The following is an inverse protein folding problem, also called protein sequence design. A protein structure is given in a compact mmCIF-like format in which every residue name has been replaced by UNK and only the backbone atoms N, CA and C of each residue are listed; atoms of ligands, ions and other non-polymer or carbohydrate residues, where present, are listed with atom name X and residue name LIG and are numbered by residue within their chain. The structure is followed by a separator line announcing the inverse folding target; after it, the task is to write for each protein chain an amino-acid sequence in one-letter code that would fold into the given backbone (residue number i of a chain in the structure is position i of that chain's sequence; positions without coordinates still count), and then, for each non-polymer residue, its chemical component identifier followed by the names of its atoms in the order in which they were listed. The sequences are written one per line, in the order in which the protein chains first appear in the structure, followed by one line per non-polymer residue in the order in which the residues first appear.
data_IF_855258399426
#
_entry.id   IF_855258399426
#
_cell.length_a   1.000
_cell.length_b   1.000
_cell.length_c   1.000
_cell.angle_alpha   90.00
_cell.angle_beta   90.00
_cell.angle_gamma   90.00
#
_symmetry.space_group_name_H-M   'P 1'
#
loop_
_entity.id
_entity.type
_entity.pdbx_description
1 polymer ?
#
# COMPACT_ATOMS: atom_id res chain seq x y z
N UNK A 1 -1.59 -5.54 -6.27
CA UNK A 1 -2.68 -4.84 -6.90
C UNK A 1 -2.31 -3.74 -7.40
N UNK A 2 -2.48 -2.95 -8.24
CA UNK A 2 -2.25 -1.85 -9.18
C UNK A 2 -3.56 -1.20 -9.40
N UNK A 3 -3.34 0.46 -9.12
CA UNK A 3 -4.92 0.60 -9.47
C UNK A 3 -4.39 2.00 -10.44
N UNK A 4 -5.06 2.04 -11.28
CA UNK A 4 -5.17 3.93 -12.05
C UNK A 4 -6.16 4.64 -11.45
N UNK A 5 -5.29 5.66 -10.95
CA UNK A 5 -5.70 6.58 -9.62
C UNK A 5 -7.83 7.70 -10.47
N UNK A 6 -7.21 7.62 -12.34
CA UNK A 6 -8.35 8.51 -12.43
C UNK A 6 -9.61 7.38 -12.58
N UNK A 7 -9.84 6.13 -12.59
CA UNK A 7 -10.26 5.14 -12.80
C UNK A 7 -11.29 4.67 -11.27
N UNK A 8 -10.71 5.62 -10.15
CA UNK A 8 -11.42 5.85 -9.08
C UNK A 8 -12.39 6.74 -8.69
N UNK A 9 -13.64 5.82 -8.62
CA UNK A 9 -14.97 6.79 -8.68
C UNK A 9 -14.97 7.50 -7.56
N UNK A 10 -15.78 8.96 -7.50
CA UNK A 10 -15.42 9.56 -6.60
C UNK A 10 -16.33 9.42 -5.28
N UNK A 11 -17.39 8.09 -5.25
CA UNK A 11 -17.96 7.34 -4.25
C UNK A 11 -16.96 5.83 -3.77
N UNK A 12 -15.66 6.04 -4.20
CA UNK A 12 -14.85 5.17 -4.05
C UNK A 12 -14.92 3.43 -4.39
N UNK A 13 -14.27 2.72 -4.13
CA UNK A 13 -14.30 1.10 -4.40
C UNK A 13 -13.82 0.69 -3.63
N UNK A 14 -14.87 -0.50 -3.13
CA UNK A 14 -14.43 -1.52 -2.40
C UNK A 14 -14.02 -2.46 -3.17
N UNK A 15 -13.12 -3.07 -2.22
CA UNK A 15 -12.02 -4.54 -2.72
C UNK A 15 -12.00 -5.82 -1.33
N UNK A 16 -12.62 -6.41 -1.87
CA UNK A 16 -12.19 -8.06 -1.03
C UNK A 16 -11.45 -8.82 -2.02
N UNK A 17 -9.78 -8.48 -1.88
CA UNK A 17 -8.85 -9.52 -2.68
C UNK A 17 -8.32 -10.95 -1.48
N UNK A 18 -7.66 -11.50 -2.21
CA UNK A 18 -6.54 -12.60 -1.50
C UNK A 18 -5.25 -12.34 -2.45
N UNK A 19 -4.36 -11.50 -2.22
CA UNK A 19 -3.34 -11.94 -2.75
C UNK A 19 -1.99 -12.46 -2.16
N UNK A 20 -1.19 -13.23 -3.39
CA UNK A 20 -0.39 -13.96 -3.34
C UNK A 20 0.85 -13.62 -2.42
N UNK A 21 1.56 -13.95 -1.41
CA UNK A 21 2.72 -13.60 -0.41
C UNK A 21 3.37 -13.14 -0.85
N UNK A 22 4.20 -13.52 -2.06
CA UNK A 22 5.31 -12.81 -2.72
C UNK A 22 5.05 -11.22 -3.32
N UNK A 23 4.16 -10.48 -3.34
CA UNK A 23 3.68 -9.56 -3.18
C UNK A 23 3.75 -8.73 -1.79
N UNK A 24 3.68 -9.08 -0.77
CA UNK A 24 4.22 -8.89 0.52
C UNK A 24 5.80 -8.94 1.23
N UNK A 25 6.61 -7.70 1.41
CA UNK A 25 7.81 -7.80 2.07
C UNK A 25 7.47 -7.28 3.83
N UNK A 26 8.15 -8.64 4.09
CA UNK A 26 8.45 -8.46 5.38
C UNK A 26 10.03 -8.17 6.18
N UNK A 27 10.33 -7.04 6.58
CA UNK A 27 11.42 -6.57 6.87
C UNK A 27 11.97 -7.22 8.55
N UNK A 28 11.50 -8.43 8.88
CA UNK A 28 11.71 -9.25 9.86
C UNK A 28 12.39 -10.42 9.28
N UNK A 29 13.34 -10.60 9.88
CA UNK A 29 13.97 -12.11 9.30
C UNK A 29 13.35 -13.79 10.54
N UNK A 30 12.86 -13.44 11.18
CA UNK A 30 12.09 -13.73 12.07
C UNK A 30 10.58 -14.09 11.43
N UNK A 31 9.85 -13.50 10.72
CA UNK A 31 8.90 -13.61 10.48
C UNK A 31 8.65 -14.33 8.62
N UNK A 32 7.82 -15.07 8.38
CA UNK A 32 7.52 -15.56 7.17
C UNK A 32 5.35 -15.89 7.04
N UNK A 33 5.31 -14.65 5.67
CA UNK A 33 4.20 -15.22 5.41
C UNK A 33 3.73 -17.15 4.58
N UNK A 34 3.21 -17.53 5.28
CA UNK A 34 2.60 -19.38 4.88
C UNK A 34 2.03 -19.30 3.91
N UNK A 35 1.09 -18.13 3.98
CA UNK A 35 -0.07 -18.40 2.60
C UNK A 35 -0.25 -17.20 2.44
N UNK A 36 -1.22 -16.84 1.18
CA UNK A 36 -1.62 -15.59 0.78
C UNK A 36 -2.56 -14.83 1.39
N UNK A 37 -2.48 -13.44 1.88
CA UNK A 37 -2.94 -12.08 2.51
C UNK A 37 -4.48 -12.02 2.16
N UNK A 38 -5.26 -11.93 2.82
CA UNK A 38 -6.29 -11.11 2.36
C UNK A 38 -6.60 -9.78 2.92
N UNK A 39 -6.56 -8.87 1.82
CA UNK A 39 -7.11 -7.51 2.04
C UNK A 39 -8.64 -6.98 1.53
N UNK A 40 -9.30 -6.30 2.68
CA UNK A 40 -10.42 -5.63 2.40
C UNK A 40 -10.13 -4.00 2.73
N UNK A 41 -11.15 -3.74 2.35
CA UNK A 41 -11.25 -2.41 2.37
C UNK A 41 -12.19 -1.45 1.25
N UNK A 42 -11.94 0.03 1.46
CA UNK A 42 -11.94 1.01 0.82
C UNK A 42 -11.24 1.69 0.23
N UNK A 43 -11.01 2.00 -1.12
CA UNK A 43 -9.75 3.10 -1.91
C UNK A 43 -11.04 4.51 -2.18
N UNK A 44 -10.52 5.40 -1.55
CA UNK A 44 -11.00 6.66 -2.19
C UNK A 44 -10.31 7.82 -2.45
N UNK A 45 -10.61 8.54 -3.83
CA UNK A 45 -10.08 9.36 -4.04
C UNK A 45 -10.68 11.17 -3.60
N UNK A 46 -9.69 11.63 -3.16
CA UNK A 46 -9.90 12.93 -3.01
C UNK A 46 -8.91 13.69 -3.54
N UNK A 47 -9.63 14.45 -4.50
CA UNK A 47 -9.00 15.60 -5.56
C UNK A 47 -7.77 14.73 -6.03
N UNK A 48 -6.38 14.69 -6.12
CA UNK A 48 -5.53 14.17 -6.54
C UNK A 48 -4.65 13.49 -5.68
N UNK A 49 -5.21 13.10 -4.30
CA UNK A 49 -4.97 12.07 -3.69
C UNK A 49 -5.73 10.84 -3.09
N UNK A 50 -5.08 9.57 -3.08
CA UNK A 50 -5.75 8.89 -3.01
C UNK A 50 -5.48 7.83 -1.06
N UNK A 51 -7.38 7.85 -0.61
CA UNK A 51 -6.91 7.28 0.77
C UNK A 51 -7.37 5.86 0.74
N UNK A 52 -6.77 4.81 1.25
CA UNK A 52 -7.31 3.31 1.72
C UNK A 52 -7.35 3.48 3.07
N UNK A 53 -8.65 2.75 3.29
CA UNK A 53 -8.92 2.18 4.87
C UNK A 53 -9.38 0.65 4.63
N UNK A 54 -8.99 0.25 5.48
CA UNK A 54 -9.15 -1.45 5.22
C UNK A 54 -9.17 -2.15 6.37
N UNK A 55 -8.77 -3.81 6.14
CA UNK A 55 -8.13 -4.73 7.40
C UNK A 55 -6.90 -5.59 6.01
N UNK A 56 -6.30 -6.16 6.90
CA UNK A 56 -5.81 -6.69 6.37
C UNK A 56 -5.45 -8.50 7.10
N UNK A 57 -5.43 -9.23 6.73
CA UNK A 57 -5.65 -11.17 7.70
C UNK A 57 -4.12 -11.50 6.90
N UNK A 58 -3.66 -12.12 7.58
CA UNK A 58 -2.15 -13.10 6.75
C UNK A 58 -2.23 -14.25 7.91
N UNK A 59 -1.84 -15.65 7.47
CA UNK A 59 -1.32 -16.26 8.02
C UNK A 59 0.41 -15.89 8.31
N UNK A 60 1.04 -16.01 9.24
CA UNK A 60 2.41 -15.63 9.99
C UNK A 60 2.79 -16.58 10.71
N UNK A 61 4.13 -17.25 10.27
CA UNK A 61 4.93 -18.09 10.94
C UNK A 61 6.11 -17.59 11.26
N UNK A 62 6.23 -17.63 12.90
CA UNK A 62 7.57 -17.03 13.29
C UNK A 62 8.57 -18.03 14.08
N UNK A 63 9.45 -17.39 13.59
CA UNK A 63 10.48 -18.08 14.59
C UNK A 63 11.03 -17.82 16.10
N UNK A 64 10.99 -18.39 17.31
CA UNK A 64 11.95 -17.66 18.19
C UNK A 64 12.48 -17.53 18.50
N UNK A 65 13.67 -16.92 18.33
CA UNK A 65 14.98 -16.23 18.39
C UNK A 65 15.60 -17.14 19.66
N UNK A 66 14.85 -17.16 20.67
CA UNK A 66 15.57 -18.06 22.08
C UNK A 66 15.51 -19.84 22.02
N UNK A 67 14.63 -20.25 21.02
CA UNK A 67 14.57 -21.42 21.21
C UNK A 67 14.25 -22.51 19.82
N UNK A 68 14.45 -21.74 18.88
CA UNK A 68 14.48 -21.96 17.69
C UNK A 68 12.62 -22.80 17.13
N UNK A 69 11.96 -22.33 17.65
CA UNK A 69 10.25 -23.41 17.56
C UNK A 69 9.95 -22.45 16.57
N UNK A 70 9.43 -22.81 15.94
CA UNK A 70 8.17 -22.33 14.91
C UNK A 70 6.45 -21.82 15.21
N UNK A 71 6.10 -20.99 15.39
CA UNK A 71 4.94 -20.28 15.95
C UNK A 71 4.24 -19.75 14.92
N UNK A 72 2.75 -20.96 14.69
CA UNK A 72 1.93 -19.91 13.43
C UNK A 72 0.62 -19.39 14.29
N UNK A 73 1.13 -18.43 13.73
CA UNK A 73 -0.42 -16.90 13.58
C UNK A 73 -0.98 -16.65 13.01
N UNK A 74 -2.16 -16.00 13.52
CA UNK A 74 -3.31 -15.54 12.79
C UNK A 74 -2.96 -13.85 12.61
N UNK A 75 -2.49 -13.22 11.96
CA UNK A 75 -1.97 -11.67 12.04
C UNK A 75 -3.87 -10.92 11.58
N UNK A 76 -4.51 -9.83 12.14
CA UNK A 76 -5.42 -9.34 11.65
C UNK A 76 -5.11 -7.92 12.21
N UNK A 77 -4.76 -6.70 11.35
CA UNK A 77 -4.94 -5.94 11.54
C UNK A 77 -5.64 -4.68 10.76
N UNK A 78 -6.02 -3.18 11.30
CA UNK A 78 -6.23 -2.20 10.53
C UNK A 78 -5.57 -1.14 9.86
N UNK A 79 -4.98 -1.20 8.76
CA UNK A 79 -4.85 -0.28 7.61
C UNK A 79 -5.59 0.94 7.26
N UNK A 80 -5.00 1.51 7.28
CA UNK A 80 -5.01 3.00 6.39
C UNK A 80 -3.69 3.90 5.83
N UNK A 81 -3.57 3.72 5.03
CA UNK A 81 -2.79 4.50 3.72
C UNK A 81 -3.10 5.66 2.79
N UNK A 82 -2.41 6.70 3.28
CA UNK A 82 -2.57 8.23 2.46
C UNK A 82 -1.40 7.85 1.26
N UNK A 83 -1.80 7.72 0.00
CA UNK A 83 -0.86 8.05 -1.04
C UNK A 83 -1.27 9.61 -1.92
N UNK A 84 -0.09 10.04 -1.88
CA UNK A 84 0.02 11.71 -2.90
C UNK A 84 0.64 11.36 -3.96
N UNK A 85 0.24 11.26 -4.74
CA UNK A 85 0.99 11.30 -6.26
C UNK A 85 2.10 12.97 -6.20
N UNK A 86 3.34 12.13 -6.86
CA UNK A 86 4.38 13.21 -6.75
C UNK A 86 3.85 13.97 -7.63
N UNK A 87 3.64 15.64 -8.38
CA UNK A 87 3.64 16.45 -9.32
C UNK A 87 5.06 16.17 -10.24
N UNK A 88 5.05 15.81 -11.58
CA UNK A 88 5.85 15.69 -12.21
C UNK A 88 6.33 17.82 -12.04
N UNK A 89 7.61 17.80 -11.34
CA UNK A 89 8.25 19.60 -11.71
C UNK A 89 8.35 19.31 -13.04
N UNK A 90 8.06 19.94 -13.52
CA UNK A 90 8.14 21.05 -14.81
C UNK A 90 9.79 21.23 -14.67
N UNK A 91 10.50 21.25 -15.47
CA UNK A 91 12.09 21.60 -15.20
C UNK A 91 11.92 22.96 -14.72
N UNK A 92 12.91 23.49 -14.17
CA UNK A 92 12.88 24.86 -13.71
C UNK A 92 14.13 25.33 -14.84
N UNK A 93 13.26 25.65 -15.81
CA UNK A 93 13.86 26.21 -17.40
C UNK A 93 13.01 26.82 -18.09
N UNK A 94 12.69 27.90 -17.75
CA UNK A 94 12.54 29.34 -18.94
C UNK A 94 12.51 30.69 -18.08
N UNK A 95 13.40 30.86 -17.35
CA UNK A 95 13.44 32.26 -17.50
C UNK A 95 13.44 33.09 -18.49
N UNK A 96 12.28 33.75 -18.54
CA UNK A 96 11.77 34.87 -19.92
C UNK A 96 13.02 35.71 -19.62
N UNK A 97 13.85 36.04 -20.07
CA UNK A 97 14.14 38.08 -20.05
C UNK A 97 13.35 38.56 -20.53
N UNK A 98 12.79 39.57 -20.07
CA UNK A 98 12.02 40.37 -20.69
C UNK A 98 13.11 41.90 -20.78
N UNK A 99 13.32 42.11 -21.82
CA UNK A 99 13.97 43.28 -22.99
C UNK A 99 13.04 44.17 -22.84
N UNK A 100 13.17 45.65 -21.82
CA UNK A 100 12.66 46.76 -22.34
C UNK A 100 13.30 46.99 -23.40
N UNK A 101 12.19 47.72 -24.17
CA UNK A 101 12.33 48.53 -25.35
C UNK A 101 12.63 50.08 -25.50
#
# INVERSE_FOLDING_TARGET
MIFEIEEIPEGGLNFDVLEGKEHFEIDQSDCALTDAVKVRGKLTRIEREVCFSGDLEAPLLVTCTRCLKLFPLQVKNRVRIHFVPREKKSSPGSEVEIKET
#
